data_IF_604552534431
#
_entry.id   IF_604552534431
#
_cell.length_a   1.000
_cell.length_b   1.000
_cell.length_c   1.000
_cell.angle_alpha   90.00
_cell.angle_beta   90.00
_cell.angle_gamma   90.00
#
_symmetry.space_group_name_H-M   'P 1'
#
loop_
_entity.id
_entity.type
_entity.pdbx_description
1 polymer ?
#
# COMPACT_ATOMS: atom_id res chain seq x y z
N UNK A 1 28.72 10.80 2.67
CA UNK A 1 27.81 11.32 3.96
C UNK A 1 27.01 11.71 3.77
N UNK A 2 25.50 11.45 3.89
CA UNK A 2 23.94 11.83 3.92
C UNK A 2 23.92 12.87 4.74
N UNK A 3 23.37 13.66 4.37
CA UNK A 3 23.35 14.93 5.82
C UNK A 3 21.71 15.16 6.14
N UNK A 4 21.22 15.04 4.72
CA UNK A 4 19.45 14.76 4.99
C UNK A 4 18.88 14.22 3.81
N UNK A 5 18.05 13.87 4.12
CA UNK A 5 16.82 12.95 2.90
C UNK A 5 15.68 13.46 3.00
N UNK A 6 14.98 13.95 2.26
CA UNK A 6 13.37 14.48 2.60
C UNK A 6 12.11 13.53 1.91
N UNK A 7 11.80 13.13 2.64
CA UNK A 7 10.41 11.58 1.73
C UNK A 7 8.98 12.19 2.44
N UNK A 8 8.41 12.43 1.20
CA UNK A 8 7.23 13.11 1.18
C UNK A 8 5.90 11.67 1.35
N UNK A 9 6.15 10.99 1.28
CA UNK A 9 5.66 9.65 2.08
C UNK A 9 5.39 8.72 2.50
N UNK A 10 5.31 7.75 3.76
CA UNK A 10 5.74 6.40 3.93
C UNK A 10 5.97 5.46 2.80
N UNK A 11 5.30 5.52 1.75
CA UNK A 11 5.90 4.18 0.65
C UNK A 11 7.61 4.53 0.42
N UNK A 12 8.21 5.88 0.66
CA UNK A 12 9.09 5.76 0.27
C UNK A 12 10.92 5.90 1.42
N UNK A 13 10.32 5.19 2.15
CA UNK A 13 10.98 5.73 3.42
C UNK A 13 11.55 3.99 3.19
N UNK A 14 13.09 3.75 2.82
CA UNK A 14 13.82 2.47 2.67
C UNK A 14 14.15 1.95 3.82
N UNK A 15 13.29 0.61 3.90
CA UNK A 15 13.57 -0.42 5.96
C UNK A 15 14.80 -0.20 6.22
N UNK A 16 15.52 -0.03 5.44
CA UNK A 16 17.15 -0.28 5.64
C UNK A 16 17.47 -1.41 6.06
N UNK A 17 16.40 -2.26 5.69
CA UNK A 17 16.57 -4.23 5.89
C UNK A 17 16.38 -4.75 4.88
N UNK A 18 16.62 -5.87 3.95
CA UNK A 18 16.16 -6.85 3.43
C UNK A 18 15.24 -7.59 3.72
N UNK A 19 14.38 -7.18 3.35
CA UNK A 19 12.83 -8.43 3.47
C UNK A 19 12.61 -9.13 2.24
N UNK A 20 12.12 -10.22 2.91
CA UNK A 20 11.70 -10.92 1.84
C UNK A 20 10.38 -11.04 1.93
N UNK A 21 9.80 -10.12 0.87
CA UNK A 21 8.21 -10.19 0.32
C UNK A 21 8.42 -10.84 -0.58
N UNK A 22 7.57 -11.93 -0.62
CA UNK A 22 6.68 -12.94 -1.68
C UNK A 22 5.53 -12.06 -1.87
N UNK A 23 6.45 -11.57 -3.54
CA UNK A 23 5.31 -10.92 -4.36
C UNK A 23 4.48 -11.99 -5.35
N UNK A 24 3.43 -12.14 -5.31
CA UNK A 24 2.11 -13.16 -6.09
C UNK A 24 1.59 -12.35 -7.40
N UNK A 25 2.89 -12.81 -8.36
CA UNK A 25 2.23 -11.91 -9.54
C UNK A 25 1.17 -13.27 -10.38
N UNK A 26 0.13 -12.75 -10.89
CA UNK A 26 -0.56 -13.46 -12.02
C UNK A 26 -1.29 -13.89 -11.25
N UNK A 27 -1.72 -13.69 -10.04
CA UNK A 27 -3.38 -14.08 -8.49
C UNK A 27 -3.94 -13.27 -9.35
N UNK A 28 -5.45 -13.93 -9.21
CA UNK A 28 -6.81 -13.03 -9.18
C UNK A 28 -7.30 -12.99 -7.47
N UNK A 29 -6.73 -13.64 -6.75
CA UNK A 29 -6.67 -13.37 -5.27
C UNK A 29 -6.70 -12.18 -4.77
N UNK A 30 -8.11 -10.90 -4.28
CA UNK A 30 -8.42 -9.89 -4.09
C UNK A 30 -7.17 -9.61 -2.88
N UNK A 31 -7.18 -10.48 -1.92
CA UNK A 31 -6.22 -10.47 -0.24
C UNK A 31 -5.03 -10.21 -0.83
N UNK A 32 -4.13 -10.85 -1.93
CA UNK A 32 -3.03 -10.46 -2.41
C UNK A 32 -2.97 -9.65 -3.43
N UNK A 33 -3.63 -8.98 -3.60
CA UNK A 33 -3.88 -7.19 -4.84
C UNK A 33 -3.49 -6.59 -3.49
N UNK A 34 -4.25 -6.67 -2.07
CA UNK A 34 -4.34 -5.95 -0.86
C UNK A 34 -5.60 -5.15 -0.74
N UNK A 35 -6.45 -6.59 -1.37
CA UNK A 35 -7.74 -6.26 -1.12
C UNK A 35 -8.92 -4.74 -0.96
N UNK A 36 -9.66 -4.59 0.13
CA UNK A 36 -9.91 -3.01 -0.11
C UNK A 36 -9.18 -2.47 1.47
N UNK A 37 -8.13 -2.16 1.01
CA UNK A 37 -7.12 -1.39 1.97
C UNK A 37 -7.56 0.09 2.85
N UNK A 38 -8.62 0.56 1.84
CA UNK A 38 -9.39 2.21 2.13
C UNK A 38 -10.86 1.53 3.04
N UNK A 39 -11.68 0.50 2.84
CA UNK A 39 -12.78 -0.33 2.78
C UNK A 39 -13.41 0.58 2.03
N UNK A 40 -13.51 0.75 1.11
CA UNK A 40 -14.39 1.55 0.08
C UNK A 40 -15.58 0.83 -0.63
N UNK A 41 -15.48 -0.67 0.06
CA UNK A 41 -16.66 -1.49 -0.29
C UNK A 41 -17.73 -1.36 0.43
N UNK A 42 -17.40 -0.45 1.55
CA UNK A 42 -18.35 0.00 3.05
C UNK A 42 -18.71 1.71 2.88
N UNK A 43 -18.28 2.17 1.89
CA UNK A 43 -18.55 4.03 2.12
C UNK A 43 -19.56 4.12 1.52
N UNK A 44 -20.61 3.96 2.30
CA UNK A 44 -22.24 4.10 2.37
C UNK A 44 -22.56 5.22 1.41
N UNK A 45 -22.94 5.21 -0.05
CA UNK A 45 -23.19 5.65 -0.92
C UNK A 45 -23.74 7.10 -0.12
N UNK A 46 -23.54 8.29 -0.70
CA UNK A 46 -24.38 9.75 -0.21
C UNK A 46 -25.92 9.46 -0.93
N UNK A 47 -26.16 9.78 -0.07
CA UNK A 47 -27.96 9.81 0.10
C UNK A 47 -28.49 10.82 -0.77
N UNK A 48 -27.56 11.81 -1.15
CA UNK A 48 -27.90 12.74 -2.30
C UNK A 48 -26.86 12.33 -4.03
N UNK A 49 -26.56 11.37 -4.20
CA UNK A 49 -25.88 11.10 -5.37
C UNK A 49 -27.51 10.20 -6.27
#
# INVERSE_FOLDING_TARGET
RVEEAYIHCSKHIPLMQKRDKKIHWGTDDEKLKGGDFFNAKNCDPDPSA
#
